data_IF_772038356341
#
_entry.id   IF_772038356341
#
_cell.length_a   1.000
_cell.length_b   1.000
_cell.length_c   1.000
_cell.angle_alpha   90.00
_cell.angle_beta   90.00
_cell.angle_gamma   90.00
#
_symmetry.space_group_name_H-M   'P 1'
#
loop_
_entity.id
_entity.type
_entity.pdbx_description
1 polymer ?
#
# COMPACT_ATOMS: atom_id res chain seq x y z
N UNK A 1 -64.04 -22.10 8.94
CA UNK A 1 -64.17 -21.60 10.64
C UNK A 1 -63.28 -22.24 11.06
N UNK A 2 -62.11 -21.30 11.28
CA UNK A 2 -60.71 -21.40 12.18
C UNK A 2 -61.22 -20.83 13.41
N UNK A 3 -61.57 -20.77 14.49
CA UNK A 3 -61.96 -20.30 15.73
C UNK A 3 -60.70 -20.29 16.15
N UNK A 4 -59.95 -18.24 16.05
CA UNK A 4 -58.77 -18.25 16.76
C UNK A 4 -58.79 -17.87 18.20
N UNK A 5 -58.95 -18.67 18.76
CA UNK A 5 -58.47 -18.65 20.52
C UNK A 5 -57.45 -17.67 20.66
N UNK A 6 -57.71 -16.46 21.67
CA UNK A 6 -56.56 -14.94 21.90
C UNK A 6 -56.10 -15.85 23.22
N UNK A 7 -54.82 -16.51 23.16
CA UNK A 7 -53.97 -16.82 24.00
C UNK A 7 -53.55 -15.67 24.84
N UNK A 8 -53.98 -15.39 25.87
CA UNK A 8 -53.82 -14.30 26.56
C UNK A 8 -52.29 -15.05 27.68
N UNK A 9 -51.11 -14.55 27.11
CA UNK A 9 -49.67 -14.56 28.61
C UNK A 9 -49.53 -13.51 29.53
N UNK A 10 -49.31 -14.12 30.39
CA UNK A 10 -49.19 -12.81 31.29
C UNK A 10 -47.85 -11.74 31.33
N UNK A 11 -47.88 -10.62 31.10
CA UNK A 11 -46.58 -9.33 30.91
C UNK A 11 -45.39 -10.48 31.40
N UNK A 12 -44.57 -10.49 30.23
CA UNK A 12 -42.78 -11.15 30.26
C UNK A 12 -43.03 -12.67 30.45
N UNK A 13 -43.83 -13.31 29.92
CA UNK A 13 -44.04 -15.19 29.76
C UNK A 13 -44.53 -15.20 28.03
N UNK A 14 -44.48 -14.42 27.20
CA UNK A 14 -44.24 -14.30 25.80
C UNK A 14 -43.26 -15.24 25.67
N UNK A 15 -43.33 -16.12 24.42
CA UNK A 15 -42.17 -16.69 24.20
C UNK A 15 -41.50 -16.12 22.95
N UNK A 16 -40.48 -16.11 22.84
CA UNK A 16 -39.44 -15.32 21.92
C UNK A 16 -39.74 -15.59 20.17
N UNK A 17 -40.16 -14.56 19.81
CA UNK A 17 -40.84 -15.06 18.26
C UNK A 17 -39.11 -14.82 17.73
N UNK A 18 -38.94 -15.54 16.49
CA UNK A 18 -37.88 -14.92 15.65
C UNK A 18 -37.66 -13.65 15.19
N UNK A 19 -37.08 -12.85 15.10
CA UNK A 19 -36.92 -11.30 15.39
C UNK A 19 -37.32 -10.99 13.89
N UNK A 20 -38.32 -9.89 13.57
CA UNK A 20 -38.51 -10.02 12.25
C UNK A 20 -38.28 -9.95 11.13
N UNK A 21 -38.09 -10.13 10.09
CA UNK A 21 -37.26 -10.53 8.71
C UNK A 21 -36.86 -8.70 8.30
N UNK A 22 -37.61 -8.20 8.60
CA UNK A 22 -37.26 -6.19 8.45
C UNK A 22 -36.02 -6.07 9.71
N UNK A 23 -36.33 -6.44 10.81
CA UNK A 23 -34.77 -6.18 11.63
C UNK A 23 -33.54 -6.59 11.86
N UNK A 24 -33.49 -7.92 10.89
CA UNK A 24 -32.47 -9.00 10.65
C UNK A 24 -32.32 -9.14 9.35
N UNK A 25 -30.55 -9.50 8.79
CA UNK A 25 -30.45 -10.05 7.56
C UNK A 25 -29.81 -8.59 6.40
N UNK A 26 -29.68 -9.53 5.31
CA UNK A 26 -28.93 -8.44 4.16
C UNK A 26 -29.82 -7.08 3.90
N UNK A 27 -31.02 -7.24 3.52
CA UNK A 27 -32.07 -6.04 3.81
C UNK A 27 -31.89 -4.93 4.83
N UNK A 28 -32.06 -5.77 5.77
CA UNK A 28 -31.86 -4.80 6.86
C UNK A 28 -30.90 -3.94 6.86
N UNK A 29 -29.47 -4.74 6.71
CA UNK A 29 -28.62 -4.07 6.40
C UNK A 29 -28.16 -3.21 5.45
N UNK A 30 -28.80 -3.50 4.64
CA UNK A 30 -29.04 -2.50 3.26
C UNK A 30 -29.30 -1.13 3.18
N UNK A 31 -30.90 -1.33 4.23
CA UNK A 31 -31.45 0.05 4.60
C UNK A 31 -30.85 0.45 6.40
N UNK A 32 -30.33 -0.19 6.78
CA UNK A 32 -29.79 0.61 7.86
C UNK A 32 -28.10 1.33 7.56
N UNK A 33 -27.52 1.06 6.62
CA UNK A 33 -26.52 1.18 6.32
C UNK A 33 -25.98 2.33 5.20
N UNK A 34 -26.75 1.84 4.01
CA UNK A 34 -26.96 2.60 2.76
C UNK A 34 -27.88 3.68 2.69
N UNK A 35 -28.91 3.31 3.24
CA UNK A 35 -30.36 4.13 3.18
C UNK A 35 -30.95 4.91 4.41
N UNK A 36 -29.40 4.87 5.26
CA UNK A 36 -30.43 5.75 6.60
C UNK A 36 -30.81 6.81 6.88
N UNK A 37 -30.33 7.63 6.18
CA UNK A 37 -30.85 9.02 5.57
C UNK A 37 -31.07 9.50 4.49
N UNK A 38 -31.94 10.61 3.71
CA UNK A 38 -32.05 11.18 2.51
C UNK A 38 -30.79 11.45 2.00
N UNK A 39 -29.93 11.96 2.75
CA UNK A 39 -28.40 12.34 2.26
C UNK A 39 -27.58 11.01 1.89
N UNK A 40 -27.43 10.01 2.88
CA UNK A 40 -26.89 8.83 2.47
C UNK A 40 -27.09 8.04 1.59
N UNK A 41 -29.20 8.14 1.53
CA UNK A 41 -29.83 7.73 0.24
C UNK A 41 -29.22 8.24 -1.25
N UNK A 42 -28.93 9.17 -1.40
CA UNK A 42 -28.32 10.50 -2.05
C UNK A 42 -27.46 9.90 -2.64
N UNK A 43 -26.43 10.20 -1.88
CA UNK A 43 -24.90 9.97 -1.64
C UNK A 43 -24.76 8.12 -2.73
N UNK A 44 -25.67 7.08 -1.97
CA UNK A 44 -24.92 6.13 -2.25
C UNK A 44 -26.18 5.87 -4.10
N UNK A 45 -26.87 6.32 -3.84
CA UNK A 45 -27.53 6.54 -5.43
C UNK A 45 -26.31 7.27 -6.61
N UNK A 46 -25.83 8.24 -6.10
CA UNK A 46 -24.83 8.76 -6.86
C UNK A 46 -23.39 7.91 -7.14
N UNK A 47 -23.25 7.12 -5.94
CA UNK A 47 -21.97 6.03 -5.89
C UNK A 47 -22.07 5.23 -6.85
N UNK A 48 -23.77 4.79 -6.89
CA UNK A 48 -23.58 3.60 -7.91
C UNK A 48 -24.08 4.38 -9.15
N UNK A 49 -24.49 5.35 -9.41
CA UNK A 49 -24.32 6.34 -10.80
C UNK A 49 -23.15 6.30 -11.36
N UNK A 50 -21.92 6.61 -10.98
CA UNK A 50 -20.99 7.14 -10.82
C UNK A 50 -19.64 5.87 -11.17
N UNK A 51 -20.22 4.34 -10.38
CA UNK A 51 -19.42 3.17 -9.87
C UNK A 51 -19.96 3.18 -12.01
N UNK A 52 -21.43 3.00 -12.34
CA UNK A 52 -21.87 2.13 -13.61
C UNK A 52 -21.33 3.20 -14.91
N UNK A 53 -20.95 4.79 -14.69
CA UNK A 53 -20.36 5.29 -15.77
C UNK A 53 -19.16 4.94 -15.86
N UNK A 54 -18.66 4.70 -15.10
CA UNK A 54 -17.04 4.29 -14.87
C UNK A 54 -16.45 2.70 -15.14
N UNK A 55 -17.23 1.70 -14.25
CA UNK A 55 -16.77 0.45 -14.59
C UNK A 55 -16.75 -0.50 -15.84
N UNK A 56 -18.28 -0.13 -16.69
CA UNK A 56 -18.68 -0.77 -18.07
C UNK A 56 -17.52 -0.30 -19.25
N UNK A 57 -17.22 0.99 -19.17
CA UNK A 57 -16.01 1.42 -20.35
C UNK A 57 -14.51 1.01 -19.82
N UNK A 58 -14.36 0.82 -18.84
CA UNK A 58 -13.02 0.54 -18.08
C UNK A 58 -12.96 -1.19 -18.44
N UNK A 59 -13.74 -1.88 -18.14
CA UNK A 59 -13.91 -3.42 -18.45
C UNK A 59 -14.34 -3.45 -20.14
N UNK A 60 -15.04 -3.09 -20.44
CA UNK A 60 -14.99 -3.00 -22.04
C UNK A 60 -13.14 -2.66 -22.90
N UNK A 61 -12.28 -1.56 -22.20
CA UNK A 61 -11.60 -1.43 -22.28
C UNK A 61 -10.26 -2.14 -22.56
N UNK A 62 -10.19 -2.69 -20.83
CA UNK A 62 -9.35 -3.77 -20.12
C UNK A 62 -9.36 -4.93 -20.84
N UNK A 63 -10.41 -5.53 -20.99
CA UNK A 63 -10.69 -6.93 -21.31
C UNK A 63 -11.66 -7.29 -22.20
N UNK A 64 -12.74 -6.46 -23.23
CA UNK A 64 -13.41 -6.75 -24.19
C UNK A 64 -12.43 -6.67 -25.35
N UNK A 65 -11.77 -5.32 -25.33
CA UNK A 65 -11.14 -4.52 -26.78
C UNK A 65 -10.05 -4.63 -26.33
N UNK A 66 -9.10 -4.99 -25.59
CA UNK A 66 -7.53 -5.60 -25.39
C UNK A 66 -6.93 -6.24 -26.33
N UNK A 67 -5.92 -6.41 -26.26
CA UNK A 67 -5.01 -7.14 -27.22
C UNK A 67 -3.35 -7.75 -26.25
N UNK A 68 -3.47 -8.74 -25.92
CA UNK A 68 -2.32 -9.58 -25.70
C UNK A 68 -1.14 -10.13 -26.02
N UNK A 69 -1.33 -9.83 -27.98
CA UNK A 69 -0.14 -10.53 -28.71
C UNK A 69 -0.11 -8.94 -29.48
N UNK A 70 1.35 -8.84 -29.65
CA UNK A 70 1.61 -7.74 -30.60
C UNK A 70 3.29 -8.05 -30.29
N UNK A 71 4.00 -6.86 -31.52
CA UNK A 71 5.36 -7.10 -30.89
C UNK A 71 5.47 -5.61 -30.70
N UNK A 72 4.92 -5.11 -30.94
CA UNK A 72 5.41 -3.37 -31.14
C UNK A 72 3.93 -2.74 -30.67
N UNK A 73 3.94 -1.45 -30.02
CA UNK A 73 2.88 -0.49 -30.02
C UNK A 73 1.95 0.04 -31.26
N UNK A 74 2.99 -0.10 -32.04
CA UNK A 74 2.15 0.17 -33.16
C UNK A 74 1.58 -1.16 -33.93
N UNK A 75 1.95 -1.99 -33.91
CA UNK A 75 1.37 -3.39 -34.48
C UNK A 75 -0.20 -3.60 -33.52
N UNK A 76 0.08 -3.11 -32.42
CA UNK A 76 -1.16 -3.52 -30.89
C UNK A 76 -2.10 -2.25 -31.37
N UNK A 77 -1.90 -0.92 -31.98
CA UNK A 77 -2.80 0.38 -32.16
C UNK A 77 -3.39 0.12 -33.68
N UNK A 78 -2.94 -1.00 -34.31
CA UNK A 78 -2.95 -1.30 -35.79
C UNK A 78 -4.36 -2.41 -35.65
N UNK A 79 -4.19 -3.29 -34.97
CA UNK A 79 -5.38 -4.76 -34.92
C UNK A 79 -6.31 -3.83 -34.13
N UNK A 80 -6.24 -2.86 -33.07
CA UNK A 80 -7.76 -2.07 -33.11
C UNK A 80 -8.33 -1.02 -34.06
N UNK A 81 -9.73 -0.97 -33.64
CA UNK A 81 -10.47 -0.50 -34.51
C UNK A 81 -10.42 1.26 -34.33
N UNK A 82 -9.83 1.80 -33.58
CA UNK A 82 -9.34 3.18 -33.50
C UNK A 82 -8.18 2.98 -32.23
N UNK A 83 -7.03 3.97 -33.06
CA UNK A 83 -6.43 4.25 -31.91
C UNK A 83 -6.25 4.14 -30.36
N UNK A 84 -5.85 3.50 -29.32
CA UNK A 84 -6.44 3.84 -28.06
C UNK A 84 -7.86 3.27 -27.23
N UNK A 85 -8.47 2.54 -28.06
CA UNK A 85 -9.68 1.94 -27.69
C UNK A 85 -9.70 1.07 -26.53
N UNK A 86 -8.62 -0.01 -26.71
CA UNK A 86 -8.25 -1.02 -26.25
C UNK A 86 -6.68 -0.71 -25.40
N UNK A 87 -6.73 -1.42 -24.14
CA UNK A 87 -5.75 -1.60 -23.17
C UNK A 87 -4.68 -2.76 -24.61
N UNK A 88 -3.55 -2.41 -24.42
CA UNK A 88 -2.08 -3.24 -24.66
C UNK A 88 -1.58 -3.85 -24.17
N UNK A 89 -2.31 -5.01 -23.43
CA UNK A 89 -1.37 -5.95 -22.73
C UNK A 89 -0.15 -6.12 -23.06
N UNK A 90 -0.14 -6.73 -24.63
CA UNK A 90 0.75 -7.24 -25.37
C UNK A 90 2.20 -6.37 -24.58
N UNK A 91 2.52 -5.19 -24.47
CA UNK A 91 3.50 -4.34 -24.19
C UNK A 91 3.85 -4.48 -23.05
N UNK A 92 2.93 -4.67 -21.93
CA UNK A 92 3.17 -4.83 -20.26
C UNK A 92 3.75 -6.20 -19.98
N UNK A 93 3.07 -7.20 -20.89
CA UNK A 93 3.76 -8.44 -20.73
C UNK A 93 5.64 -8.17 -20.62
N UNK A 94 5.61 -7.79 -22.04
CA UNK A 94 7.18 -7.76 -22.51
C UNK A 94 7.78 -6.74 -21.99
N UNK A 95 7.19 -5.83 -20.85
CA UNK A 95 8.08 -5.38 -20.20
C UNK A 95 7.72 -5.20 -18.82
N UNK A 96 7.45 -6.28 -17.97
CA UNK A 96 6.83 -6.46 -16.85
C UNK A 96 8.19 -7.12 -16.13
N UNK A 97 9.32 -7.75 -16.75
CA UNK A 97 10.33 -8.09 -16.63
C UNK A 97 11.08 -6.63 -15.95
N UNK A 98 11.17 -5.67 -16.67
CA UNK A 98 11.94 -4.40 -16.55
C UNK A 98 11.02 -3.64 -15.54
N UNK A 99 9.72 -3.52 -15.84
CA UNK A 99 9.42 -2.91 -14.08
C UNK A 99 9.35 -3.51 -12.71
N UNK A 100 9.51 -4.81 -12.94
CA UNK A 100 9.66 -5.37 -11.89
C UNK A 100 11.10 -5.55 -11.49
N UNK A 101 12.00 -5.90 -12.33
CA UNK A 101 13.55 -6.03 -11.79
C UNK A 101 14.40 -4.73 -11.87
N UNK A 102 13.60 -3.61 -12.95
CA UNK A 102 14.58 -2.58 -13.48
C UNK A 102 15.78 -3.39 -14.61
N UNK A 103 17.21 -2.49 -14.36
CA UNK A 103 17.93 -3.19 -14.71
C UNK A 103 19.00 -3.92 -14.04
N UNK A 104 18.30 -4.74 -13.56
CA UNK A 104 18.93 -6.13 -12.28
C UNK A 104 19.39 -6.83 -12.93
N UNK A 105 20.52 -7.76 -13.41
CA UNK A 105 21.37 -8.64 -13.92
C UNK A 105 20.30 -9.56 -13.99
N UNK A 106 20.12 -10.17 -15.50
CA UNK A 106 19.01 -11.63 -15.88
C UNK A 106 19.30 -12.92 -14.77
N UNK A 107 20.87 -13.45 -14.84
CA UNK A 107 21.50 -14.62 -13.32
C UNK A 107 21.20 -14.39 -12.12
N UNK A 108 20.96 -12.77 -11.61
CA UNK A 108 20.86 -12.72 -10.35
C UNK A 108 19.64 -12.28 -9.95
N UNK A 109 18.59 -12.31 -10.86
CA UNK A 109 17.41 -12.08 -10.24
C UNK A 109 16.47 -12.71 -9.33
N UNK A 110 17.03 -14.30 -9.62
CA UNK A 110 16.17 -14.61 -7.99
C UNK A 110 16.75 -14.06 -6.82
N UNK A 111 17.59 -13.18 -6.66
CA UNK A 111 17.81 -12.61 -4.84
C UNK A 111 16.32 -11.69 -5.22
N UNK A 112 16.22 -11.10 -5.85
CA UNK A 112 15.11 -10.21 -5.95
C UNK A 112 13.62 -10.95 -5.84
N UNK A 113 13.48 -11.85 -6.43
CA UNK A 113 12.48 -13.14 -5.73
C UNK A 113 12.52 -13.79 -4.55
N UNK A 114 13.68 -13.72 -4.16
CA UNK A 114 14.06 -14.18 -3.33
C UNK A 114 13.35 -12.94 -1.80
N UNK A 115 13.91 -11.85 -1.91
CA UNK A 115 13.54 -10.82 -1.06
C UNK A 115 12.13 -10.38 -1.23
N UNK A 116 11.06 -11.16 -2.24
CA UNK A 116 9.69 -10.85 -2.35
C UNK A 116 8.62 -11.96 -1.52
N UNK A 117 9.44 -12.87 -1.94
CA UNK A 117 9.16 -14.27 -0.76
C UNK A 117 9.39 -13.44 0.87
N UNK A 118 10.66 -13.63 1.41
CA UNK A 118 11.11 -13.06 2.56
C UNK A 118 10.31 -11.99 2.95
N UNK A 119 10.03 -11.00 1.77
CA UNK A 119 9.11 -9.81 2.68
C UNK A 119 7.60 -10.25 3.21
N UNK A 120 7.07 -11.33 1.86
CA UNK A 120 5.43 -11.48 2.43
C UNK A 120 5.75 -12.31 4.02
N UNK A 121 7.00 -12.92 4.29
CA UNK A 121 7.13 -13.35 5.57
C UNK A 121 7.38 -12.34 6.60
N UNK A 122 8.20 -11.26 6.40
CA UNK A 122 8.03 -10.35 7.26
C UNK A 122 6.74 -9.87 7.68
N UNK A 123 5.47 -9.43 6.58
CA UNK A 123 4.60 -8.62 6.75
C UNK A 123 3.67 -9.83 7.56
N UNK A 124 3.46 -10.98 7.60
CA UNK A 124 2.62 -12.05 8.19
C UNK A 124 2.26 -11.47 9.60
N UNK A 125 3.60 -11.59 10.55
CA UNK A 125 3.71 -10.98 12.18
C UNK A 125 3.32 -9.87 12.33
N UNK A 126 3.36 -8.66 11.19
CA UNK A 126 2.55 -7.61 11.52
C UNK A 126 1.31 -7.44 11.47
N UNK A 127 0.74 -8.34 10.26
CA UNK A 127 -0.27 -8.31 10.34
C UNK A 127 -1.10 -9.03 11.25
N UNK A 128 -0.92 -10.08 11.16
CA UNK A 128 -1.17 -11.31 12.61
C UNK A 128 -1.19 -11.12 13.54
N UNK A 129 -2.03 -10.52 14.88
CA UNK A 129 -1.61 -10.23 16.11
C UNK A 129 -1.72 -11.52 16.91
N UNK A 130 -2.23 -12.79 16.54
CA UNK A 130 -2.49 -14.13 17.43
C UNK A 130 -1.52 -15.00 16.72
N UNK A 131 -0.31 -14.70 16.30
CA UNK A 131 0.54 -15.53 15.46
C UNK A 131 1.76 -16.54 16.77
N UNK A 132 1.75 -17.43 16.68
CA UNK A 132 2.54 -17.62 18.15
C UNK A 132 4.00 -17.65 17.82
N UNK A 133 4.63 -16.96 18.59
CA UNK A 133 5.89 -16.68 19.02
C UNK A 133 6.45 -14.98 17.87
N UNK A 134 5.36 -14.31 18.14
CA UNK A 134 5.03 -13.16 17.26
C UNK A 134 6.25 -11.95 17.93
N UNK A 135 6.86 -12.05 19.14
CA UNK A 135 8.15 -11.54 19.21
C UNK A 135 9.04 -11.60 18.12
N UNK A 136 9.81 -13.08 17.63
CA UNK A 136 10.75 -13.42 17.13
C UNK A 136 10.08 -13.06 15.78
N UNK A 137 8.87 -12.94 15.21
CA UNK A 137 8.10 -12.77 13.67
C UNK A 137 8.45 -11.16 13.98
N UNK A 138 8.54 -10.06 15.15
CA UNK A 138 8.68 -8.95 14.78
C UNK A 138 10.22 -8.39 14.64
N UNK A 139 10.79 -9.13 15.35
CA UNK A 139 12.29 -8.91 15.04
C UNK A 139 12.50 -9.02 14.13
N UNK A 140 12.19 -10.52 13.56
CA UNK A 140 12.41 -10.81 11.89
C UNK A 140 12.16 -9.54 10.96
N UNK A 141 10.68 -8.69 11.02
CA UNK A 141 10.51 -7.65 10.31
C UNK A 141 11.70 -6.58 10.58
N UNK A 142 11.21 -6.19 11.29
CA UNK A 142 12.46 -5.12 11.98
C UNK A 142 13.82 -5.36 11.49
N UNK A 143 14.64 -6.34 11.33
CA UNK A 143 15.88 -6.69 10.68
C UNK A 143 15.76 -7.23 9.05
N UNK A 144 14.48 -7.36 8.45
CA UNK A 144 14.66 -7.48 7.54
C UNK A 144 15.00 -6.30 6.07
N UNK A 145 14.86 -5.03 6.82
CA UNK A 145 15.06 -3.81 5.37
C UNK A 145 16.79 -4.04 5.50
N UNK A 146 17.63 -4.63 6.30
CA UNK A 146 19.01 -5.18 6.28
C UNK A 146 19.06 -6.12 5.59
N UNK A 147 18.70 -7.28 6.00
CA UNK A 147 18.42 -8.31 4.83
C UNK A 147 18.23 -8.42 3.87
N UNK A 148 17.47 -7.81 2.93
CA UNK A 148 16.74 -6.79 1.70
C UNK A 148 18.20 -6.36 0.96
N UNK A 149 18.57 -5.70 1.92
CA UNK A 149 19.59 -4.38 1.53
C UNK A 149 20.73 -5.47 1.09
N UNK A 150 21.21 -6.56 1.90
CA UNK A 150 22.38 -7.23 2.32
C UNK A 150 22.03 -8.38 0.50
N UNK A 151 20.93 -8.97 0.42
CA UNK A 151 20.49 -9.97 -0.39
C UNK A 151 20.90 -9.03 -1.77
N UNK A 152 20.38 -8.08 -2.39
CA UNK A 152 20.15 -7.85 -3.54
C UNK A 152 21.19 -6.74 -3.79
N UNK A 153 22.22 -5.81 -2.99
CA UNK A 153 23.20 -5.24 -3.41
C UNK A 153 24.68 -6.09 -3.24
N UNK A 154 24.21 -7.29 -3.03
CA UNK A 154 25.42 -8.24 -2.64
C UNK A 154 26.71 -8.03 -1.65
N UNK A 155 27.27 -8.59 -1.40
CA UNK A 155 28.85 -8.65 -0.52
C UNK A 155 28.90 -9.22 0.49
N UNK A 156 29.47 -9.66 1.13
CA UNK A 156 30.37 -11.28 2.17
C UNK A 156 30.05 -12.38 1.27
N UNK A 157 30.31 -12.49 0.06
CA UNK A 157 30.56 -14.07 -0.87
C UNK A 157 29.20 -13.67 -1.35
N UNK A 158 29.00 -12.67 -1.81
CA UNK A 158 27.81 -12.49 -3.06
C UNK A 158 28.10 -11.77 -4.01
N UNK A 159 28.11 -11.69 -5.51
CA UNK A 159 28.79 -11.07 -6.28
C UNK A 159 28.05 -9.33 -6.29
N UNK A 160 28.97 -8.42 -5.91
CA UNK A 160 28.37 -7.16 -5.72
C UNK A 160 27.44 -6.22 -6.80
N UNK A 161 26.11 -6.13 -7.16
CA UNK A 161 25.41 -5.48 -7.94
C UNK A 161 25.58 -3.67 -7.49
N UNK A 162 25.70 -2.76 -8.76
CA UNK A 162 25.57 -1.42 -8.27
C UNK A 162 24.28 -1.37 -8.29
N UNK A 163 23.96 -0.19 -7.00
CA UNK A 163 22.86 0.52 -7.24
C UNK A 163 22.04 1.12 -8.11
N UNK A 164 23.05 1.61 -9.63
CA UNK A 164 22.14 2.42 -10.37
C UNK A 164 21.11 1.43 -11.42
N UNK A 165 21.73 -0.22 -11.09
CA UNK A 165 21.18 -1.40 -11.41
C UNK A 165 18.98 -1.38 -11.02
N UNK A 166 19.08 -0.70 -10.03
CA UNK A 166 17.90 -0.85 -9.00
C UNK A 166 16.80 -0.15 -9.78
N UNK A 167 15.51 -0.41 -9.78
CA UNK A 167 14.69 0.00 -10.52
C UNK A 167 13.12 -0.73 -9.93
N UNK A 168 12.28 -0.06 -10.60
CA UNK A 168 11.01 -0.56 -10.75
C UNK A 168 10.19 -0.79 -9.72
N UNK A 169 9.26 -2.11 -9.06
CA UNK A 169 8.65 -2.40 -8.18
C UNK A 169 9.35 -2.48 -7.02
N UNK A 170 10.87 -3.12 -7.11
CA UNK A 170 11.54 -4.02 -6.44
C UNK A 170 11.56 -2.64 -5.55
N UNK A 171 12.46 -1.97 -6.25
CA UNK A 171 13.00 -0.53 -5.68
C UNK A 171 12.23 0.46 -4.65
N UNK A 172 11.18 0.42 -5.49
CA UNK A 172 10.03 1.19 -4.47
C UNK A 172 9.21 0.49 -3.62
N UNK A 173 9.48 -0.99 -3.05
CA UNK A 173 9.43 -1.89 -2.45
C UNK A 173 9.87 -1.38 -1.00
N UNK A 174 11.16 -2.00 -1.36
CA UNK A 174 12.67 -1.54 -0.52
C UNK A 174 12.42 -0.34 0.19
N UNK A 175 12.18 0.80 -0.31
CA UNK A 175 12.45 2.10 0.13
C UNK A 175 11.55 2.13 1.02
N UNK A 176 10.32 1.82 0.55
CA UNK A 176 8.97 2.20 1.44
C UNK A 176 8.83 1.03 2.79
N UNK A 177 9.39 -0.08 2.85
CA UNK A 177 9.56 -0.98 3.82
C UNK A 177 10.71 -0.08 4.78
N UNK A 178 11.90 0.13 4.03
CA UNK A 178 13.32 0.58 4.99
C UNK A 178 12.54 1.51 5.45
N UNK A 179 11.79 2.73 4.67
CA UNK A 179 11.09 3.68 5.48
C UNK A 179 10.59 3.49 6.34
N UNK A 180 9.11 2.78 6.56
CA UNK A 180 8.09 2.53 7.51
C UNK A 180 8.83 1.89 8.52
N UNK A 181 9.97 1.11 8.78
CA UNK A 181 10.92 0.17 9.42
C UNK A 181 11.68 1.43 10.50
N UNK A 182 12.09 2.91 10.06
CA UNK A 182 12.86 3.73 10.50
C UNK A 182 11.67 4.54 11.11
N UNK A 183 10.85 5.24 9.94
CA UNK A 183 9.86 5.82 10.45
C UNK A 183 8.82 6.10 11.91
N UNK A 184 8.50 4.53 11.53
CA UNK A 184 7.59 4.04 13.02
C UNK A 184 8.12 4.40 14.64
N UNK A 185 9.52 3.92 14.37
CA UNK A 185 9.96 3.98 15.68
C UNK A 185 10.12 5.02 16.22
N UNK A 186 10.64 5.84 15.28
CA UNK A 186 11.06 7.74 15.40
C UNK A 186 9.50 8.50 15.84
N UNK A 187 8.81 8.11 14.69
CA UNK A 187 7.40 8.59 15.10
C UNK A 187 6.35 7.90 16.44
N UNK A 188 6.96 7.05 16.71
CA UNK A 188 6.28 6.29 18.50
C UNK A 188 6.82 7.12 19.17
N UNK A 189 8.39 7.45 19.06
CA UNK A 189 9.26 8.40 20.13
C UNK A 189 8.79 9.83 20.09
N UNK A 190 8.65 10.23 18.90
CA UNK A 190 8.32 11.77 18.85
C UNK A 190 7.02 11.89 19.96
N UNK A 191 6.00 11.04 19.42
CA UNK A 191 4.33 11.09 19.95
C UNK A 191 4.56 10.72 21.09
N UNK A 192 5.50 9.90 21.90
CA UNK A 192 5.79 9.84 23.72
C UNK A 192 6.13 11.06 23.98
N UNK A 193 7.15 11.63 22.97
CA UNK A 193 8.18 13.06 23.60
C UNK A 193 6.60 13.98 23.63
N UNK A 194 5.60 14.21 23.07
CA UNK A 194 4.44 15.18 23.14
C UNK A 194 3.55 14.87 24.49
N UNK A 195 3.53 13.53 25.04
CA UNK A 195 2.94 13.43 25.76
C UNK A 195 3.64 13.34 27.51
N UNK A 196 5.00 13.64 27.09
CA UNK A 196 6.06 14.15 28.68
C UNK A 196 5.63 15.21 29.23
N UNK A 197 5.51 14.95 30.72
CA UNK A 197 5.43 16.04 31.25
C UNK A 197 7.11 16.99 31.50
N UNK A 198 8.10 16.74 30.46
CA UNK A 198 9.02 17.83 30.82
C UNK A 198 8.68 18.75 29.53
N UNK A 199 8.72 20.32 29.99
CA UNK A 199 7.65 21.07 28.81
C UNK A 199 8.95 21.24 27.46
N UNK A 200 10.27 21.53 27.99
CA UNK A 200 11.75 21.47 26.57
C UNK A 200 11.19 20.38 26.09
N UNK A 201 10.95 19.08 26.19
CA UNK A 201 10.95 18.00 25.24
C UNK A 201 9.65 17.89 24.55
N UNK A 202 8.64 18.00 25.49
CA UNK A 202 7.27 18.41 24.78
C UNK A 202 7.44 19.58 24.01
N UNK A 203 7.95 20.81 23.81
CA UNK A 203 7.87 21.69 23.02
C UNK A 203 8.29 21.85 22.10
N UNK A 204 9.38 21.08 21.89
CA UNK A 204 11.17 20.50 20.42
C UNK A 204 10.16 19.37 20.18
N UNK A 205 9.40 18.04 19.96
CA UNK A 205 8.43 17.49 19.54
C UNK A 205 6.98 18.17 18.74
N UNK A 206 6.64 18.84 19.83
CA UNK A 206 5.43 19.47 18.88
C UNK A 206 5.66 20.24 18.21
N UNK A 207 6.63 21.52 18.54
CA UNK A 207 7.27 22.01 17.34
C UNK A 207 7.40 21.16 15.81
N UNK A 208 8.70 20.52 16.15
CA UNK A 208 8.76 19.25 14.86
C UNK A 208 7.73 18.52 14.41
N UNK A 209 6.92 18.20 14.62
CA UNK A 209 5.66 17.30 14.45
C UNK A 209 4.37 18.38 13.76
N UNK A 210 4.90 19.50 13.87
CA UNK A 210 3.85 20.82 13.54
C UNK A 210 4.53 21.27 11.85
N UNK A 211 5.70 21.48 12.19
CA UNK A 211 6.82 21.83 10.95
C UNK A 211 6.51 20.89 10.09
N UNK A 212 6.70 19.57 9.94
CA UNK A 212 6.85 18.50 8.98
C UNK A 212 5.24 18.45 8.50
N UNK A 213 4.19 18.71 9.39
CA UNK A 213 2.59 18.86 9.03
C UNK A 213 2.61 19.95 8.07
N UNK A 214 3.70 20.89 8.79
CA UNK A 214 2.78 22.27 7.88
C UNK A 214 3.91 22.79 6.21
N UNK A 215 4.98 21.78 6.20
CA UNK A 215 5.72 21.79 4.92
C UNK A 215 5.14 20.93 3.98
N UNK A 216 5.19 21.54 2.81
CA UNK A 216 4.85 20.57 1.48
C UNK A 216 5.90 19.65 1.63
N UNK A 217 5.88 18.29 1.25
CA UNK A 217 6.89 17.38 1.22
C UNK A 217 7.77 17.37 0.35
N UNK A 218 6.92 17.84 -0.68
CA UNK A 218 8.03 18.27 -1.98
C UNK A 218 9.58 19.06 -1.83
N UNK A 219 8.92 20.15 -1.06
CA UNK A 219 9.83 21.27 -0.43
C UNK A 219 11.10 20.84 -0.06
N UNK A 220 10.56 20.03 0.89
CA UNK A 220 11.66 19.04 2.11
C UNK A 220 12.63 17.87 0.66
N UNK A 221 11.58 17.62 0.12
CA UNK A 221 12.68 16.43 -0.62
C UNK A 221 13.56 17.61 -1.80
N UNK A 222 13.07 18.66 -2.30
CA UNK A 222 14.75 19.15 -3.15
C UNK A 222 14.80 19.75 -2.31
N UNK A 223 15.09 20.58 -1.13
CA UNK A 223 16.33 21.11 -0.40
C UNK A 223 16.67 19.88 0.67
N UNK A 224 16.23 18.56 0.52
CA UNK A 224 17.50 17.66 1.30
C UNK A 224 17.65 17.06 -0.07
N UNK A 225 17.28 16.54 -1.03
CA UNK A 225 18.36 16.54 -1.88
C UNK A 225 19.23 17.66 -2.70
N UNK A 226 19.21 18.61 -2.76
CA UNK A 226 20.14 19.89 -3.18
C UNK A 226 21.08 19.99 -1.73
N UNK A 227 20.81 20.34 -0.97
CA UNK A 227 22.27 20.01 -0.05
C UNK A 227 22.82 18.77 0.55
N UNK A 228 22.07 17.90 0.25
CA UNK A 228 22.80 16.51 -0.11
C UNK A 228 23.83 16.46 -0.98
N UNK A 229 23.24 16.88 -1.98
CA UNK A 229 24.35 17.00 -3.47
C UNK A 229 25.68 17.47 -3.29
N UNK A 230 25.35 18.64 -2.14
CA UNK A 230 26.88 19.88 -1.93
C UNK A 230 27.65 19.10 -0.78
N UNK A 231 26.66 18.24 -0.23
CA UNK A 231 27.79 17.49 0.94
C UNK A 231 28.91 16.27 0.54
N UNK A 232 28.46 15.80 -0.73
CA UNK A 232 29.19 14.52 -1.12
C UNK A 232 29.35 14.85 -2.32
N UNK A 233 30.79 14.13 -2.26
CA UNK A 233 31.69 14.27 -3.57
C UNK A 233 31.16 13.68 -4.75
N UNK A 234 31.16 14.13 -6.14
CA UNK A 234 30.75 13.53 -7.33
C UNK A 234 31.70 11.83 -6.85
N UNK A 235 31.22 10.98 -7.53
CA UNK A 235 32.26 9.20 -7.53
C UNK A 235 31.64 8.05 -6.68
N UNK A 236 30.56 8.92 -5.75
CA UNK A 236 29.81 7.16 -4.97
C UNK A 236 29.19 6.71 -5.11
N UNK A 237 29.14 5.67 -6.20
CA UNK A 237 27.81 5.20 -6.84
C UNK A 237 27.16 4.32 -5.91
N UNK A 238 26.93 4.25 -4.51
CA UNK A 238 26.35 4.50 -3.31
C UNK A 238 25.07 5.36 -3.31
N UNK A 239 25.57 6.63 -3.40
CA UNK A 239 25.12 7.58 -3.20
C UNK A 239 23.22 7.64 -3.43
N UNK A 240 22.92 7.36 -4.46
CA UNK A 240 21.44 7.53 -5.26
C UNK A 240 20.57 6.80 -4.01
N UNK A 241 20.99 5.56 -3.92
CA UNK A 241 19.78 5.06 -2.88
C UNK A 241 20.15 5.20 -1.31
N UNK A 242 20.99 5.60 -0.91
CA UNK A 242 21.25 6.11 0.15
C UNK A 242 21.10 7.56 0.69
N UNK A 243 20.99 8.28 -0.42
CA UNK A 243 20.52 9.38 -0.34
C UNK A 243 18.34 9.48 -0.04
N UNK A 244 17.99 8.64 -0.89
CA UNK A 244 16.85 8.23 -1.13
C UNK A 244 16.44 7.73 0.32
N UNK A 245 17.19 7.07 0.80
CA UNK A 245 16.92 6.19 2.48
C UNK A 245 16.89 7.52 3.56
N UNK A 246 17.87 8.03 3.08
CA UNK A 246 17.88 9.42 4.63
C UNK A 246 16.72 10.52 4.35
N UNK A 247 16.76 10.27 3.52
CA UNK A 247 15.18 11.43 3.01
C UNK A 247 14.08 10.54 3.42
N UNK A 248 13.70 9.43 2.54
CA UNK A 248 12.73 8.83 3.03
C UNK A 248 12.33 8.12 4.59
N UNK A 249 13.48 7.81 5.55
CA UNK A 249 13.37 7.63 7.06
C UNK A 249 13.08 9.27 7.52
N UNK A 250 13.44 10.12 7.29
CA UNK A 250 13.62 11.58 8.30
C UNK A 250 12.34 12.13 8.05
N UNK A 251 11.65 11.85 6.60
CA UNK A 251 10.78 13.14 5.86
C UNK A 251 9.26 12.25 6.10
N UNK A 252 9.58 10.45 6.00
CA UNK A 252 8.38 9.48 5.69
C UNK A 252 7.43 8.68 6.82
#
# INVERSE_FOLDING_TARGET
VSNSTTQKYLPGTHPDWPPPVRTTGPVAWFRKNLFSSPLNSVLTLMSFWFLWTIIPPFFEWTILNSIFTADSRKECWDQMSTPGVGACWAFISDRVSLFTYGFYPQPLRWRVDLSFVLLVLAVVPVLYEKLPYRKYGLLYSAAFPFIAGWLLAGGLGLEPVSTDQFGGIMLTLILGITGITFSLPIGIALALGRLSNMPTLRMLCVLFIEFIRGVPLITLLFVASTMLNYFLPPGTVYALLTRVLIIVTLFG
#
